data_IF_567709720089
#
_entry.id   IF_567709720089
#
_cell.length_a   1.000
_cell.length_b   1.000
_cell.length_c   1.000
_cell.angle_alpha   90.00
_cell.angle_beta   90.00
_cell.angle_gamma   90.00
#
_symmetry.space_group_name_H-M   'P 1'
#
loop_
_entity.id
_entity.type
_entity.pdbx_description
1 polymer ?
#
# COMPACT_ATOMS: atom_id res chain seq x y z
N UNK A 1 -28.16 43.97 52.77
CA UNK A 1 -26.98 44.33 52.15
C UNK A 1 -26.84 43.38 52.07
N UNK A 2 -26.54 42.73 51.23
CA UNK A 2 -25.12 41.56 50.20
C UNK A 2 -25.99 41.69 48.82
N UNK A 3 -25.07 41.89 47.64
CA UNK A 3 -25.05 41.84 46.06
C UNK A 3 -24.91 40.43 46.03
N UNK A 4 -25.56 39.50 45.10
CA UNK A 4 -25.21 38.40 44.40
C UNK A 4 -25.38 38.80 42.83
N UNK A 5 -23.89 38.65 42.42
CA UNK A 5 -23.63 38.67 40.73
C UNK A 5 -23.69 37.30 40.36
N UNK A 6 -24.95 37.88 39.32
CA UNK A 6 -25.42 36.56 38.14
C UNK A 6 -24.26 36.79 37.43
N UNK A 7 -23.37 35.56 38.22
CA UNK A 7 -22.31 34.82 36.52
C UNK A 7 -23.21 34.85 35.30
N UNK A 8 -22.35 35.30 34.24
CA UNK A 8 -23.79 35.22 33.23
C UNK A 8 -23.15 33.98 32.94
N UNK A 9 -24.47 32.82 32.54
CA UNK A 9 -24.38 31.83 31.61
C UNK A 9 -23.90 31.03 30.54
N UNK A 10 -23.66 32.19 30.01
CA UNK A 10 -23.38 32.25 28.54
C UNK A 10 -21.67 31.76 28.78
N UNK A 11 -21.30 31.27 29.82
CA UNK A 11 -19.87 31.03 29.47
C UNK A 11 -19.58 29.93 29.38
N UNK A 12 -20.84 29.00 29.82
CA UNK A 12 -20.30 27.28 29.66
C UNK A 12 -21.31 26.51 28.22
N UNK A 13 -21.74 27.50 27.47
CA UNK A 13 -22.04 27.11 26.19
C UNK A 13 -21.13 27.44 25.09
N UNK A 14 -19.61 27.53 25.18
CA UNK A 14 -18.97 28.16 24.69
C UNK A 14 -17.50 26.82 24.60
N UNK A 15 -17.64 26.04 25.44
CA UNK A 15 -16.64 24.75 25.45
C UNK A 15 -17.18 23.65 25.00
N UNK A 16 -17.70 23.59 23.74
CA UNK A 16 -18.14 22.50 23.32
C UNK A 16 -17.75 22.53 21.65
N UNK A 17 -16.84 23.64 21.79
CA UNK A 17 -16.44 23.69 20.44
C UNK A 17 -14.79 22.72 20.57
N UNK A 18 -14.40 21.89 19.72
CA UNK A 18 -13.28 21.30 19.44
C UNK A 18 -12.77 20.38 20.12
N UNK A 19 -13.86 19.04 19.91
CA UNK A 19 -13.24 17.88 19.94
C UNK A 19 -12.57 17.59 18.77
N UNK A 20 -11.40 17.12 18.55
CA UNK A 20 -10.52 17.31 17.39
C UNK A 20 -10.85 15.59 17.25
N UNK A 21 -12.03 15.39 15.90
CA UNK A 21 -12.37 13.72 15.25
C UNK A 21 -11.23 14.06 15.47
N UNK A 22 -10.89 12.71 15.47
CA UNK A 22 -9.98 11.53 15.76
C UNK A 22 -10.22 10.65 14.16
N UNK A 23 -9.45 11.57 13.19
CA UNK A 23 -10.12 10.80 12.01
C UNK A 23 -9.14 9.64 11.66
N UNK A 24 -9.97 8.74 11.52
CA UNK A 24 -9.31 7.52 11.56
C UNK A 24 -8.40 7.42 10.20
N UNK A 25 -7.02 6.71 10.49
CA UNK A 25 -5.75 6.99 9.81
C UNK A 25 -6.10 5.43 9.08
N UNK A 26 -6.59 5.70 7.76
CA UNK A 26 -6.61 5.02 6.94
C UNK A 26 -5.17 4.05 6.50
N UNK A 27 -5.53 2.56 7.24
CA UNK A 27 -3.89 2.24 6.97
C UNK A 27 -3.55 1.40 5.62
N UNK A 28 -2.82 2.00 4.95
CA UNK A 28 -2.51 1.60 3.71
C UNK A 28 -1.91 0.36 3.81
N UNK A 29 -2.40 -0.88 2.41
CA UNK A 29 -1.83 -1.83 2.10
C UNK A 29 -0.46 -1.95 2.13
N UNK A 30 0.01 -2.61 3.19
CA UNK A 30 1.88 -2.77 2.92
C UNK A 30 1.54 -3.89 1.61
N UNK A 31 2.93 -3.70 0.41
CA UNK A 31 3.29 -4.13 -0.43
C UNK A 31 3.96 -3.95 -1.09
N UNK A 32 5.19 -5.18 -1.18
CA UNK A 32 6.62 -5.55 -1.41
C UNK A 32 6.77 -5.83 -2.77
N UNK A 33 7.69 -5.61 -3.15
CA UNK A 33 8.06 -5.58 -4.65
C UNK A 33 9.34 -6.20 -4.35
N UNK A 34 9.62 -8.17 -4.78
CA UNK A 34 10.88 -8.45 -4.95
C UNK A 34 11.09 -8.73 -6.61
N UNK A 35 12.70 -9.40 -6.50
CA UNK A 35 12.81 -10.24 -8.00
C UNK A 35 13.22 -11.75 -7.05
N UNK A 36 13.20 -12.64 -7.97
CA UNK A 36 13.43 -14.24 -7.58
C UNK A 36 15.55 -13.96 -8.20
N UNK A 37 15.90 -13.19 -8.96
CA UNK A 37 17.16 -12.88 -9.62
C UNK A 37 17.73 -11.68 -9.56
N UNK A 38 18.80 -11.29 -9.38
CA UNK A 38 19.46 -9.86 -9.77
C UNK A 38 21.00 -10.42 -9.14
N UNK A 39 21.77 -10.53 -9.97
CA UNK A 39 21.62 -9.88 -11.74
C UNK A 39 21.37 -10.98 -12.20
N UNK A 40 20.31 -10.47 -13.57
CA UNK A 40 19.81 -10.95 -14.67
C UNK A 40 20.62 -10.83 -16.31
N UNK A 41 20.67 -11.91 -16.93
CA UNK A 41 21.32 -11.52 -18.73
C UNK A 41 20.20 -10.61 -19.00
N UNK A 42 21.14 -9.84 -20.06
CA UNK A 42 19.82 -8.98 -21.12
C UNK A 42 19.20 -10.67 -22.02
N UNK A 43 18.17 -10.36 -22.32
CA UNK A 43 17.64 -11.36 -22.95
C UNK A 43 16.84 -12.74 -22.00
N UNK A 44 17.02 -12.23 -21.02
CA UNK A 44 16.79 -13.52 -19.79
C UNK A 44 15.46 -13.04 -19.66
N UNK A 45 14.41 -13.38 -18.87
CA UNK A 45 13.17 -13.72 -18.38
C UNK A 45 13.47 -13.67 -17.09
N UNK A 46 13.06 -12.91 -15.94
CA UNK A 46 12.82 -12.98 -14.57
C UNK A 46 11.58 -12.55 -14.66
N UNK A 47 11.32 -12.62 -12.92
CA UNK A 47 10.30 -12.70 -12.20
C UNK A 47 9.93 -11.16 -11.04
N UNK A 48 8.96 -10.12 -11.54
CA UNK A 48 9.24 -9.27 -10.07
C UNK A 48 7.96 -10.00 -9.79
N UNK A 49 7.70 -10.03 -8.30
CA UNK A 49 6.87 -10.12 -7.03
C UNK A 49 6.24 -9.19 -6.30
N UNK A 50 4.91 -9.11 -6.46
CA UNK A 50 4.51 -8.27 -5.41
C UNK A 50 3.73 -8.82 -4.26
N UNK A 51 3.79 -8.72 -3.14
CA UNK A 51 2.94 -9.16 -2.49
C UNK A 51 2.65 -8.51 -1.03
N UNK A 52 1.40 -8.26 -0.53
CA UNK A 52 0.74 -7.88 0.23
C UNK A 52 0.37 -8.74 0.70
N UNK A 53 0.24 -8.35 2.59
CA UNK A 53 -0.47 -9.40 3.42
C UNK A 53 -1.93 -8.29 3.58
N UNK A 54 -2.67 -7.63 3.21
CA UNK A 54 -3.83 -7.20 3.13
C UNK A 54 -4.72 -7.06 1.94
N UNK A 55 -5.68 -6.88 1.88
CA UNK A 55 -6.40 -6.51 0.33
C UNK A 55 -6.10 -5.25 0.19
N UNK A 56 -5.40 -4.97 -1.30
CA UNK A 56 -5.15 -3.55 -1.77
C UNK A 56 -6.89 -2.84 -2.06
N UNK A 57 -6.42 -1.34 -2.10
CA UNK A 57 -7.27 -0.77 -2.63
C UNK A 57 -7.92 -1.27 -4.34
N UNK A 58 -7.48 -1.39 -5.32
CA UNK A 58 -7.41 -1.34 -6.54
C UNK A 58 -6.38 -2.34 -6.90
N UNK A 59 -6.69 -3.02 -7.81
CA UNK A 59 -6.12 -3.57 -8.69
C UNK A 59 -4.47 -2.70 -9.61
N UNK A 60 -3.48 -3.70 -9.62
CA UNK A 60 -1.82 -3.03 -9.92
C UNK A 60 -2.18 -2.71 -11.23
N UNK A 61 -1.48 -1.14 -11.66
CA UNK A 61 -0.98 -0.35 -12.85
C UNK A 61 0.19 -0.80 -13.03
N UNK A 62 0.61 -2.01 -13.46
CA UNK A 62 2.12 -2.05 -13.86
C UNK A 62 2.68 -1.58 -15.43
N UNK A 63 2.06 -0.23 -15.73
CA UNK A 63 2.27 0.00 -17.12
C UNK A 63 3.94 0.81 -17.03
N UNK A 64 4.05 1.79 -15.45
CA UNK A 64 5.33 2.28 -15.26
C UNK A 64 6.74 0.73 -15.67
N UNK A 65 6.14 -0.18 -14.66
CA UNK A 65 7.35 -1.35 -15.66
C UNK A 65 7.61 -1.10 -16.83
N UNK A 66 6.70 -0.71 -17.79
CA UNK A 66 7.19 -0.73 -19.03
C UNK A 66 8.15 0.32 -19.63
N UNK A 67 8.63 0.75 -19.13
CA UNK A 67 9.86 2.25 -19.30
C UNK A 67 10.96 1.30 -19.42
N UNK A 68 11.44 0.53 -18.70
CA UNK A 68 12.75 -0.45 -18.19
C UNK A 68 12.56 -1.89 -18.52
N UNK A 69 11.16 -2.60 -18.42
CA UNK A 69 10.75 -3.80 -19.01
C UNK A 69 9.91 -4.58 -20.00
N UNK A 70 10.12 -5.67 -20.75
CA UNK A 70 8.72 -5.58 -21.55
C UNK A 70 8.27 -6.70 -20.62
N UNK A 71 6.86 -6.51 -20.39
CA UNK A 71 5.91 -7.54 -19.34
C UNK A 71 5.33 -9.02 -20.77
N UNK A 72 6.23 -10.07 -20.17
CA UNK A 72 5.74 -10.89 -21.25
C UNK A 72 4.39 -11.81 -20.54
N UNK A 73 3.96 -11.80 -19.20
CA UNK A 73 2.69 -12.37 -18.41
C UNK A 73 2.44 -11.85 -17.13
N UNK A 74 1.48 -11.82 -16.54
CA UNK A 74 1.13 -11.30 -15.43
C UNK A 74 0.07 -12.69 -14.64
N UNK A 75 0.56 -12.86 -13.65
CA UNK A 75 -0.54 -13.64 -12.34
C UNK A 75 -0.61 -13.21 -11.25
N UNK A 76 -2.06 -13.48 -10.78
CA UNK A 76 -2.56 -13.32 -9.72
C UNK A 76 -2.45 -14.97 -8.27
N UNK A 77 -2.20 -14.70 -7.24
CA UNK A 77 -2.62 -15.65 -6.79
C UNK A 77 -2.93 -14.86 -5.13
N UNK A 78 -3.90 -15.62 -4.46
CA UNK A 78 -4.19 -15.75 -2.87
C UNK A 78 -4.14 -16.69 -2.42
N UNK A 79 -4.04 -16.08 -0.95
CA UNK A 79 -3.67 -17.71 0.12
C UNK A 79 -4.06 -17.30 1.39
N UNK A 80 -5.19 -17.69 1.89
CA UNK A 80 -5.80 -17.48 3.19
C UNK A 80 -5.15 -18.39 3.92
N UNK A 81 -4.77 -18.00 5.84
CA UNK A 81 -4.71 -19.28 6.51
C UNK A 81 -4.74 -18.81 7.78
N UNK A 82 -5.62 -20.31 8.55
CA UNK A 82 -6.14 -19.62 9.96
C UNK A 82 -5.18 -20.48 10.93
N UNK A 83 -4.16 -19.81 11.80
CA UNK A 83 -3.35 -20.61 12.70
C UNK A 83 -2.90 -19.63 13.76
N UNK A 84 -3.16 -20.91 15.11
CA UNK A 84 -3.37 -20.32 16.22
C UNK A 84 -4.41 -19.22 16.88
N UNK A 85 -5.67 -19.38 15.98
CA UNK A 85 -6.53 -18.02 16.11
C UNK A 85 -5.68 -16.74 15.61
N UNK A 86 -5.09 -16.64 14.83
CA UNK A 86 -4.59 -15.67 13.78
C UNK A 86 -5.04 -15.89 12.54
N UNK A 87 -5.70 -14.78 12.16
CA UNK A 87 -5.86 -14.83 10.17
C UNK A 87 -4.64 -14.60 9.65
N UNK A 88 -4.23 -15.06 8.75
CA UNK A 88 -3.57 -14.31 7.60
C UNK A 88 -3.94 -14.35 6.19
N UNK A 89 -3.78 -13.29 5.34
CA UNK A 89 -3.72 -13.36 3.57
C UNK A 89 -2.82 -12.91 3.36
N UNK A 90 -2.36 -13.57 1.75
CA UNK A 90 -1.38 -13.04 1.06
C UNK A 90 -1.73 -13.24 -0.27
N UNK A 91 -1.72 -12.09 -0.66
CA UNK A 91 -2.03 -11.96 -1.90
C UNK A 91 -0.75 -11.71 -3.22
N UNK A 92 -0.32 -12.34 -3.73
CA UNK A 92 0.67 -12.52 -4.62
C UNK A 92 0.36 -11.89 -6.61
N UNK A 93 1.08 -11.18 -7.07
CA UNK A 93 1.09 -10.97 -8.77
C UNK A 93 2.76 -11.05 -9.01
N UNK A 94 2.69 -12.42 -9.62
CA UNK A 94 3.84 -12.66 -10.35
C UNK A 94 3.63 -11.97 -11.85
N UNK A 95 5.01 -11.74 -12.45
CA UNK A 95 5.06 -10.04 -13.64
C UNK A 95 6.26 -10.67 -13.93
N UNK A 96 6.51 -11.59 -15.04
CA UNK A 96 7.33 -12.17 -15.80
C UNK A 96 7.39 -10.91 -16.88
N UNK A 97 9.09 -10.76 -16.53
CA UNK A 97 9.33 -9.52 -17.43
C UNK A 97 10.50 -9.86 -17.72
N UNK A 98 11.45 -8.98 -19.35
CA UNK A 98 12.77 -8.97 -19.87
C UNK A 98 13.39 -7.56 -20.03
N UNK A 99 14.29 -7.47 -19.54
CA UNK A 99 14.78 -5.85 -19.19
C UNK A 99 15.16 -5.34 -20.70
N UNK A 100 14.85 -4.30 -21.17
CA UNK A 100 14.96 -3.75 -22.64
C UNK A 100 16.43 -3.15 -22.42
N UNK A 101 17.03 -2.92 -21.12
CA UNK A 101 18.63 -2.13 -21.31
C UNK A 101 19.51 -3.02 -20.35
N UNK A 102 20.27 -3.32 -20.71
CA UNK A 102 21.78 -3.41 -19.61
C UNK A 102 21.95 -2.33 -18.93
N UNK A 103 22.11 -2.51 -17.41
CA UNK A 103 22.42 -1.19 -16.40
C UNK A 103 21.83 -1.43 -15.03
N UNK A 104 22.05 -1.13 -14.25
CA UNK A 104 21.20 -0.72 -12.97
C UNK A 104 20.01 -0.31 -13.33
N UNK A 105 18.60 -0.57 -13.66
CA UNK A 105 17.13 -0.80 -13.84
C UNK A 105 16.58 -0.96 -12.18
N UNK A 106 15.85 0.14 -11.92
CA UNK A 106 14.78 0.38 -10.87
C UNK A 106 13.71 -0.01 -10.87
N UNK A 107 12.98 -1.18 -9.70
CA UNK A 107 11.80 -1.51 -10.57
C UNK A 107 10.72 -0.03 -9.52
N UNK A 108 10.02 0.65 -10.20
CA UNK A 108 9.16 1.89 -9.96
C UNK A 108 8.34 1.35 -8.74
N UNK A 109 7.74 2.45 -8.30
CA UNK A 109 6.31 1.86 -7.54
C UNK A 109 5.81 1.78 -7.91
N UNK A 110 4.41 1.18 -7.58
CA UNK A 110 3.53 0.03 -8.41
C UNK A 110 2.20 0.08 -7.75
N UNK A 111 1.29 1.06 -8.39
CA UNK A 111 0.16 1.84 -7.76
C UNK A 111 -1.34 0.42 -7.70
N UNK A 112 -1.59 0.64 -6.63
CA UNK A 112 -2.82 -0.90 -6.42
C UNK A 112 -4.11 0.30 -5.66
N UNK A 113 -5.17 0.58 -6.67
CA UNK A 113 -5.80 1.78 -5.94
C UNK A 113 -5.13 3.19 -5.37
N UNK A 114 -5.26 3.81 -3.83
CA UNK A 114 -4.74 4.54 -3.39
C UNK A 114 -3.37 3.59 -2.42
N UNK A 115 -2.71 2.33 -2.65
CA UNK A 115 -2.12 1.96 -2.07
C UNK A 115 -0.77 1.98 -2.85
N UNK A 116 0.06 1.88 -2.42
CA UNK A 116 1.50 1.88 -3.57
C UNK A 116 2.49 0.91 -2.90
N UNK A 117 3.24 0.08 -3.85
CA UNK A 117 4.59 -0.81 -3.73
C UNK A 117 5.60 -0.31 -3.10
N UNK A 118 6.53 -1.14 -2.84
CA UNK A 118 7.95 -0.77 -2.52
C UNK A 118 8.91 -1.71 -2.90
N UNK A 119 10.05 -1.42 -3.17
CA UNK A 119 11.10 -2.47 -3.59
C UNK A 119 12.33 -2.30 -2.70
#
# INVERSE_FOLDING_TARGET
MIKSHHLPLFLLSILLTLSPALLPQAAAAQINASVDRNPVNIDESFQITFTATDTPDGEPDFSPLEQDFSILSQSQSSSSSWVNGQSSNTIQWIVNVIAKNSGSLVIPAIQFGADSSRS
#
